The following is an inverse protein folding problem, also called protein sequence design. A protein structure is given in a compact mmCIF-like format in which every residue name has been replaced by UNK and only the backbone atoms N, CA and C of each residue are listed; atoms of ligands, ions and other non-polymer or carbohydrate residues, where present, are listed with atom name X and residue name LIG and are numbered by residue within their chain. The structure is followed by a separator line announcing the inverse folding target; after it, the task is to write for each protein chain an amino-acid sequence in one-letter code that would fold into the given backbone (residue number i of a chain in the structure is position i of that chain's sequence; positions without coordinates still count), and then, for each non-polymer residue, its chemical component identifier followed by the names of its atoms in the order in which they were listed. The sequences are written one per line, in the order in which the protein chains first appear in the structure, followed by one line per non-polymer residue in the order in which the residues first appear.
data_IF_841780474168
#
_entry.id   IF_841780474168
#
_cell.length_a   1.000
_cell.length_b   1.000
_cell.length_c   1.000
_cell.angle_alpha   90.00
_cell.angle_beta   90.00
_cell.angle_gamma   90.00
#
_symmetry.space_group_name_H-M   'P 1'
#
loop_
_entity.id
_entity.type
_entity.pdbx_description
1 polymer ?
#
# COMPACT_ATOMS: atom_id res chain seq x y z
N UNK A 1 3.63 59.49 25.41
CA UNK A 1 3.24 57.88 25.95
C UNK A 1 1.99 57.91 24.62
N UNK A 2 0.65 57.72 24.80
CA UNK A 2 -0.13 57.41 23.55
C UNK A 2 0.17 57.53 22.52
N UNK A 3 1.13 57.91 21.94
CA UNK A 3 0.98 57.38 20.97
C UNK A 3 1.50 55.89 20.51
N UNK A 4 2.81 56.05 21.28
CA UNK A 4 3.76 54.30 21.53
C UNK A 4 2.73 53.48 22.44
N UNK A 5 2.11 53.60 22.85
CA UNK A 5 1.09 52.35 23.54
C UNK A 5 0.34 51.73 22.16
N UNK A 6 -0.04 52.66 21.00
CA UNK A 6 -0.69 52.68 20.15
C UNK A 6 -0.28 51.60 19.02
N UNK A 7 1.22 52.06 18.80
CA UNK A 7 2.14 51.53 17.99
C UNK A 7 2.60 49.89 18.10
N UNK A 8 2.65 49.52 19.74
CA UNK A 8 2.70 48.59 20.51
C UNK A 8 1.64 47.56 20.31
N UNK A 9 0.86 48.16 20.69
CA UNK A 9 -0.54 47.51 20.24
C UNK A 9 -0.80 47.20 18.57
N UNK A 10 -0.68 47.58 17.90
CA UNK A 10 -1.17 47.40 16.41
C UNK A 10 0.10 45.87 16.12
N UNK A 11 1.93 46.23 17.32
CA UNK A 11 2.40 45.17 17.03
C UNK A 11 2.25 44.07 16.86
N UNK A 12 1.86 44.06 18.07
CA UNK A 12 1.44 42.90 19.03
C UNK A 12 0.14 42.09 18.72
N UNK A 13 -0.85 42.91 17.94
CA UNK A 13 -2.12 42.12 17.13
C UNK A 13 -1.92 41.39 15.83
N UNK A 14 -0.46 42.39 15.14
CA UNK A 14 -0.03 41.60 13.83
C UNK A 14 1.18 40.28 14.74
N UNK A 15 1.09 39.68 15.45
CA UNK A 15 2.58 38.69 15.69
C UNK A 15 1.46 37.51 16.04
N UNK A 16 -0.20 37.44 16.49
CA UNK A 16 -1.05 36.80 16.80
C UNK A 16 -1.94 36.28 15.51
N UNK A 17 -1.58 36.04 14.26
CA UNK A 17 -1.56 35.64 13.37
C UNK A 17 -0.78 34.62 12.30
N UNK A 18 -0.07 34.08 13.07
CA UNK A 18 1.01 33.15 12.27
C UNK A 18 0.33 31.76 13.03
N UNK A 19 -0.88 31.61 12.48
CA UNK A 19 -1.19 30.11 12.59
C UNK A 19 -0.07 29.06 11.18
N UNK A 20 0.43 28.53 12.30
CA UNK A 20 0.89 27.51 11.88
C UNK A 20 0.00 26.91 10.82
N UNK A 21 0.78 26.94 9.56
CA UNK A 21 -0.53 25.87 8.46
C UNK A 21 0.13 24.40 8.27
N UNK A 22 -0.55 23.43 9.35
CA UNK A 22 -0.25 22.26 9.54
C UNK A 22 -0.05 21.88 7.95
N UNK A 23 0.76 21.09 8.20
CA UNK A 23 1.39 20.20 6.58
C UNK A 23 0.51 19.60 6.08
N UNK A 24 -0.28 20.49 4.76
CA UNK A 24 -1.03 19.19 4.14
C UNK A 24 -0.28 18.64 3.27
N UNK A 25 -0.69 17.05 3.61
CA UNK A 25 -0.29 15.96 3.02
C UNK A 25 -1.22 15.43 1.50
N UNK A 26 -2.44 15.64 1.89
CA UNK A 26 -3.30 15.25 0.75
C UNK A 26 -3.13 16.58 -0.17
N UNK A 27 -3.84 16.68 -1.79
CA UNK A 27 -4.45 17.33 -2.19
C UNK A 27 -6.02 17.91 -1.94
N UNK A 28 -6.54 18.96 -2.29
CA UNK A 28 -7.75 19.23 -1.53
C UNK A 28 -8.99 19.56 -3.52
N UNK A 29 -7.71 19.22 -4.69
CA UNK A 29 -8.31 19.04 -5.52
C UNK A 29 -8.59 18.01 -6.15
N UNK A 30 -10.18 17.91 -7.20
CA UNK A 30 -10.74 16.42 -7.23
C UNK A 30 -10.15 15.67 -8.31
N UNK A 31 -9.32 14.71 -7.66
CA UNK A 31 -8.79 13.53 -8.62
C UNK A 31 -9.67 12.50 -9.20
N UNK A 32 -9.04 11.74 -9.79
CA UNK A 32 -9.71 10.33 -10.06
C UNK A 32 -9.51 9.12 -9.21
N UNK A 33 -10.33 8.90 -8.74
CA UNK A 33 -9.75 7.48 -8.25
C UNK A 33 -8.44 6.86 -8.44
N UNK A 34 -7.56 6.29 -7.32
CA UNK A 34 -6.80 5.59 -7.92
C UNK A 34 -7.14 4.03 -7.14
N UNK A 35 -6.44 3.05 -8.02
CA UNK A 35 -7.23 1.38 -8.10
C UNK A 35 -5.88 0.89 -7.21
N UNK A 36 -6.36 -0.21 -6.01
CA UNK A 36 -5.78 -1.29 -6.20
C UNK A 36 -6.21 -2.37 -6.70
N UNK A 37 -5.07 -3.23 -7.02
CA UNK A 37 -5.22 -4.59 -7.07
C UNK A 37 -4.43 -5.47 -6.24
N UNK A 38 -5.75 -6.10 -5.82
CA UNK A 38 -4.77 -7.11 -4.79
C UNK A 38 -4.59 -8.77 -5.50
N UNK A 39 -4.06 -9.12 -5.72
CA UNK A 39 -3.68 -10.14 -6.49
C UNK A 39 -3.15 -11.37 -5.61
N UNK A 40 -4.31 -12.24 -5.65
CA UNK A 40 -4.02 -13.63 -4.84
C UNK A 40 -3.37 -14.79 -5.57
N UNK A 41 -2.13 -14.71 -5.08
CA UNK A 41 -0.78 -15.73 -5.21
C UNK A 41 -0.37 -16.22 -4.37
N UNK A 42 0.44 -17.42 -4.91
CA UNK A 42 1.56 -18.26 -4.36
C UNK A 42 2.79 -18.87 -4.95
N UNK A 43 3.83 -19.53 -4.41
CA UNK A 43 4.96 -19.67 -4.53
C UNK A 43 5.31 -20.88 -5.23
N UNK A 44 4.31 -21.76 -5.24
CA UNK A 44 4.38 -22.96 -6.29
C UNK A 44 2.91 -23.34 -7.17
N UNK A 45 2.31 -21.57 -7.17
CA UNK A 45 1.32 -21.21 -8.44
C UNK A 45 1.90 -21.45 -9.94
N UNK A 46 2.50 -22.34 -10.49
CA UNK A 46 2.85 -22.31 -12.34
C UNK A 46 2.78 -21.15 -12.88
N UNK A 47 0.92 -20.27 -12.78
CA UNK A 47 0.38 -19.56 -13.59
C UNK A 47 0.55 -18.05 -12.92
N UNK A 48 0.89 -18.03 -11.18
CA UNK A 48 0.64 -16.66 -10.80
C UNK A 48 2.13 -15.97 -11.53
N UNK A 49 3.36 -16.32 -11.71
CA UNK A 49 4.01 -14.95 -12.40
C UNK A 49 3.67 -14.64 -14.03
N UNK A 50 3.13 -15.75 -14.56
CA UNK A 50 2.18 -14.23 -15.59
C UNK A 50 1.18 -13.88 -15.24
N UNK A 51 0.11 -13.69 -14.21
CA UNK A 51 -0.70 -12.95 -13.42
C UNK A 51 -0.30 -11.62 -13.27
N UNK A 52 1.40 -12.12 -12.17
CA UNK A 52 1.92 -10.87 -11.53
C UNK A 52 2.73 -10.01 -12.99
N UNK A 53 3.27 -10.32 -13.91
CA UNK A 53 3.84 -10.34 -15.22
C UNK A 53 2.53 -9.17 -15.98
N UNK A 54 1.17 -9.58 -15.71
CA UNK A 54 0.01 -8.94 -16.51
C UNK A 54 0.04 -7.93 -15.43
N UNK A 55 -0.14 -7.85 -14.33
CA UNK A 55 -0.44 -6.88 -13.08
C UNK A 55 1.05 -5.79 -13.49
N UNK A 56 2.64 -5.74 -13.56
CA UNK A 56 3.52 -5.18 -13.92
C UNK A 56 2.88 -4.19 -15.41
N UNK A 57 2.74 -4.90 -16.12
CA UNK A 57 2.07 -4.14 -17.00
C UNK A 57 0.85 -3.13 -16.74
N UNK A 58 0.22 -3.05 -16.62
CA UNK A 58 -0.97 -2.39 -15.83
C UNK A 58 -0.25 -1.07 -15.03
N UNK A 59 0.30 -1.68 -14.26
CA UNK A 59 1.62 -0.70 -13.35
C UNK A 59 2.22 0.73 -14.74
N UNK A 60 2.92 -0.09 -15.26
CA UNK A 60 3.84 0.74 -16.17
C UNK A 60 2.96 1.57 -16.93
N UNK A 61 1.95 1.11 -17.50
CA UNK A 61 0.97 1.98 -18.06
C UNK A 61 0.14 2.78 -17.57
N UNK A 62 0.03 2.76 -15.92
CA UNK A 62 -0.66 3.18 -15.13
C UNK A 62 0.12 4.05 -14.22
N UNK A 63 0.88 4.52 -14.25
CA UNK A 63 1.80 5.13 -13.23
C UNK A 63 1.38 5.81 -12.14
N UNK A 64 1.46 5.97 -10.31
CA UNK A 64 0.94 6.86 -9.70
C UNK A 64 -0.62 6.57 -9.67
N UNK A 65 -1.09 5.42 -10.55
CA UNK A 65 -2.82 5.78 -10.65
C UNK A 65 -3.49 4.53 -10.10
N UNK A 66 -2.31 3.35 -10.19
CA UNK A 66 -2.77 2.04 -10.00
C UNK A 66 -1.71 1.46 -8.69
N UNK A 67 -2.20 0.79 -7.97
CA UNK A 67 -1.30 0.18 -6.94
C UNK A 67 -1.52 -1.61 -7.10
N UNK A 68 -0.42 -2.15 -6.55
CA UNK A 68 -0.93 -3.60 -6.34
C UNK A 68 -0.56 -4.33 -5.00
N UNK A 69 -0.86 -5.20 -4.52
CA UNK A 69 -0.62 -6.36 -3.56
C UNK A 69 -0.54 -7.61 -3.69
N UNK A 70 0.62 -8.20 -3.47
CA UNK A 70 0.45 -9.78 -3.21
C UNK A 70 0.19 -10.50 -2.34
N UNK A 71 -0.85 -10.87 -2.40
CA UNK A 71 -1.65 -11.40 -1.43
C UNK A 71 -1.00 -12.89 -1.47
N UNK A 72 -0.95 -13.87 -0.44
CA UNK A 72 -0.56 -15.19 -0.41
C UNK A 72 -0.96 -15.63 0.85
N UNK A 73 -1.55 -17.16 0.69
CA UNK A 73 -2.69 -17.84 1.77
C UNK A 73 -1.59 -19.09 1.84
N UNK A 74 -1.76 -19.24 2.94
CA UNK A 74 -0.73 -21.01 3.71
C UNK A 74 -1.70 -21.78 3.16
N UNK A 75 -0.80 -22.66 2.11
CA UNK A 75 -1.59 -23.81 1.27
C UNK A 75 -0.68 -24.71 0.64
N UNK A 76 -1.00 -25.91 0.08
CA UNK A 76 -0.10 -26.22 -0.54
C UNK A 76 0.88 -25.43 -2.02
N UNK A 77 -0.15 -24.29 -2.62
CA UNK A 77 0.50 -23.46 -3.52
C UNK A 77 1.29 -21.91 -2.54
N UNK A 78 0.92 -21.89 -1.92
CA UNK A 78 2.07 -21.03 -0.61
C UNK A 78 2.37 -21.94 0.72
N UNK A 79 3.37 -22.63 0.12
CA UNK A 79 3.75 -23.47 1.73
C UNK A 79 4.69 -21.70 2.60
N UNK A 80 4.52 -22.25 4.00
CA UNK A 80 5.22 -21.96 4.98
C UNK A 80 7.23 -21.98 5.03
N UNK A 81 7.22 -22.71 4.12
CA UNK A 81 9.24 -23.00 3.84
C UNK A 81 9.54 -21.57 3.71
N UNK A 82 11.23 -20.95 4.33
CA UNK A 82 11.59 -19.86 3.66
C UNK A 82 11.90 -19.74 2.10
N UNK A 83 11.42 -18.27 1.49
CA UNK A 83 10.55 -17.12 2.02
C UNK A 83 9.05 -17.24 2.72
N UNK A 84 8.62 -17.19 3.65
CA UNK A 84 7.06 -17.36 4.14
C UNK A 84 6.59 -16.19 3.85
N UNK A 85 6.36 -16.30 3.02
CA UNK A 85 5.14 -15.25 2.28
C UNK A 85 3.62 -14.72 2.79
N UNK A 86 3.52 -15.61 4.03
CA UNK A 86 2.02 -15.52 4.17
C UNK A 86 1.76 -14.76 5.26
N UNK A 87 0.41 -14.28 5.63
CA UNK A 87 0.28 -13.55 6.64
C UNK A 87 -1.43 -14.23 7.17
N UNK A 88 -1.66 -13.86 8.24
CA UNK A 88 -2.79 -14.03 8.59
C UNK A 88 -4.28 -13.35 8.04
N UNK A 89 -4.14 -12.07 7.62
CA UNK A 89 -4.63 -11.30 7.19
C UNK A 89 -4.69 -11.31 5.54
N UNK A 90 -3.78 -11.52 5.23
CA UNK A 90 -3.58 -12.28 3.78
C UNK A 90 -4.72 -13.00 3.18
N UNK A 91 -4.22 -14.67 4.59
CA UNK A 91 -5.31 -15.27 4.64
C UNK A 91 -6.80 -15.32 4.46
N UNK A 92 -7.33 -14.04 5.51
CA UNK A 92 -8.90 -13.98 5.83
C UNK A 92 -9.21 -13.03 4.04
N UNK A 93 -8.61 -12.06 3.81
CA UNK A 93 -8.89 -11.33 2.49
C UNK A 93 -9.03 -12.74 1.66
N UNK A 94 -8.23 -13.55 1.58
CA UNK A 94 -8.26 -14.59 0.00
C UNK A 94 -8.79 -15.42 0.61
N UNK A 95 -9.80 -15.80 1.65
CA UNK A 95 -10.79 -16.50 2.44
C UNK A 95 -12.50 -15.98 1.55
N UNK A 96 -12.02 -14.51 1.94
CA UNK A 96 -13.62 -13.98 2.04
C UNK A 96 -13.88 -13.50 -0.20
N UNK A 97 -12.62 -13.25 -0.41
CA UNK A 97 -12.77 -12.68 -2.00
C UNK A 97 -12.54 -14.03 -3.30
N UNK A 98 -12.02 -15.27 -2.33
CA UNK A 98 -11.97 -16.59 -3.36
C UNK A 98 -13.04 -17.47 -3.22
N UNK A 99 -13.83 -17.75 -4.99
CA UNK A 99 -14.24 -18.89 -5.03
C UNK A 99 -13.80 -20.02 -5.95
N UNK A 100 -12.67 -20.01 -5.95
CA UNK A 100 -11.64 -20.47 -7.16
C UNK A 100 -10.21 -20.93 -6.74
N UNK A 101 -9.62 -21.12 -8.16
CA UNK A 101 -7.79 -20.78 -8.46
C UNK A 101 -7.23 -19.74 -7.82
N UNK A 102 -6.09 -19.46 -8.43
CA UNK A 102 -5.17 -18.75 -8.32
C UNK A 102 -3.99 -19.01 -9.82
N UNK A 103 -3.53 -17.64 -10.06
CA UNK A 103 -3.94 -16.16 -9.49
C UNK A 103 -5.13 -15.88 -9.86
N UNK A 104 -5.90 -14.91 -9.38
CA UNK A 104 -6.97 -14.29 -9.10
C UNK A 104 -7.04 -12.65 -8.56
N UNK A 105 -7.87 -11.43 -8.83
CA UNK A 105 -7.55 -10.46 -8.63
C UNK A 105 -8.79 -9.64 -7.89
N UNK A 106 -8.61 -9.09 -6.57
CA UNK A 106 -9.81 -8.09 -6.60
C UNK A 106 -9.09 -6.60 -7.12
N UNK A 107 -10.51 -5.90 -7.19
CA UNK A 107 -9.84 -4.44 -7.45
C UNK A 107 -10.72 -3.64 -6.43
N UNK A 108 -10.16 -2.33 -6.06
CA UNK A 108 -11.17 -1.47 -5.33
C UNK A 108 -11.40 -1.93 -3.94
N UNK A 109 -10.92 -2.34 -2.58
CA UNK A 109 -11.51 -2.46 -1.25
C UNK A 109 -12.39 -0.97 -0.60
N UNK A 110 -11.26 -0.15 -1.15
CA UNK A 110 -11.45 1.40 -0.64
C UNK A 110 -10.03 2.52 -1.23
N UNK A 111 -10.64 3.96 -1.40
CA UNK A 111 -9.20 4.49 -1.56
C UNK A 111 -9.13 5.80 -0.37
N UNK A 112 -8.14 5.39 -0.04
CA UNK A 112 -6.90 5.86 1.14
C UNK A 112 -5.81 6.41 0.44
N UNK A 113 -5.31 8.16 1.08
CA UNK A 113 -3.77 8.47 0.88
C UNK A 113 -3.48 8.58 1.90
N UNK A 114 -2.19 7.81 1.88
CA UNK A 114 -1.59 8.26 3.43
C UNK A 114 0.07 8.28 3.06
N UNK A 115 0.89 9.10 4.37
CA UNK A 115 2.03 8.74 4.09
C UNK A 115 2.47 8.12 5.36
N UNK A 116 3.77 7.44 5.00
CA UNK A 116 4.89 6.59 6.39
C UNK A 116 6.01 8.04 6.30
N UNK A 117 5.92 7.88 7.83
CA UNK A 117 7.31 8.51 8.25
C UNK A 117 8.14 7.67 8.87
N UNK A 118 9.29 7.21 8.17
CA UNK A 118 10.09 6.20 8.89
C UNK A 118 11.51 6.96 9.59
N UNK A 119 11.67 6.58 10.76
CA UNK A 119 12.68 7.02 11.74
C UNK A 119 13.53 5.75 11.07
N UNK A 120 14.57 5.76 10.64
CA UNK A 120 16.03 4.66 10.55
C UNK A 120 16.56 4.46 11.30
N UNK A 121 16.75 5.52 12.74
CA UNK A 121 17.57 5.03 13.94
C UNK A 121 17.15 4.51 15.04
N UNK A 122 15.66 4.28 15.01
CA UNK A 122 15.13 3.88 15.80
C UNK A 122 13.96 2.39 15.67
N UNK A 123 14.06 2.17 14.69
CA UNK A 123 13.13 1.24 13.43
C UNK A 123 11.56 1.62 13.85
N UNK A 124 11.38 2.53 14.27
CA UNK A 124 9.71 3.08 14.00
C UNK A 124 9.41 3.41 13.15
N UNK A 125 7.98 3.13 12.51
CA UNK A 125 7.73 3.92 11.76
C UNK A 125 6.65 4.68 12.55
N UNK A 126 5.62 6.18 11.69
CA UNK A 126 4.81 7.15 12.37
C UNK A 126 3.90 7.23 11.31
N UNK A 127 2.76 6.41 11.03
CA UNK A 127 1.71 6.99 9.60
C UNK A 127 1.04 7.53 10.60
N UNK A 128 0.61 8.46 9.39
CA UNK A 128 -0.02 9.90 9.64
C UNK A 128 -1.09 9.56 8.20
N UNK A 129 -2.54 9.22 8.03
CA UNK A 129 -3.36 9.18 7.03
C UNK A 129 -4.04 10.54 6.86
N UNK A 130 -4.05 10.94 6.02
CA UNK A 130 -5.15 11.93 5.82
C UNK A 130 -6.06 12.07 4.70
N UNK A 131 -7.49 12.23 5.38
CA UNK A 131 -8.28 11.92 3.83
C UNK A 131 -9.14 12.68 3.39
N UNK A 132 -9.49 13.57 2.44
CA UNK A 132 -10.07 14.62 2.43
C UNK A 132 -11.09 14.11 1.13
N UNK A 133 -12.42 14.66 1.64
CA UNK A 133 -13.55 14.91 0.65
C UNK A 133 -14.12 15.68 0.03
N UNK A 134 -13.69 15.36 -1.35
CA UNK A 134 -14.25 16.74 -2.54
C UNK A 134 -15.67 16.72 -2.97
N UNK A 135 -16.24 15.92 -2.55
CA UNK A 135 -18.00 15.27 -2.65
C UNK A 135 -18.36 14.62 -1.60
N UNK A 136 -19.65 14.66 -1.03
CA UNK A 136 -20.60 13.76 -0.40
C UNK A 136 -20.13 12.41 -0.70
N UNK A 137 -19.60 11.55 0.72
CA UNK A 137 -19.27 9.88 0.74
C UNK A 137 -20.83 9.40 0.15
N UNK A 138 -20.48 8.36 -0.68
CA UNK A 138 -22.19 7.47 -1.22
C UNK A 138 -21.89 6.78 0.29
N UNK A 139 -20.96 6.36 0.97
CA UNK A 139 -21.78 5.54 2.29
C UNK A 139 -21.47 6.37 3.35
N UNK A 140 -22.19 6.23 4.55
CA UNK A 140 -22.39 6.66 5.63
C UNK A 140 -21.03 6.30 6.47
N UNK A 141 -20.57 5.56 6.28
CA UNK A 141 -19.21 4.78 7.05
C UNK A 141 -18.31 4.71 6.15
N UNK A 142 -16.72 5.06 6.34
CA UNK A 142 -15.45 4.69 5.41
C UNK A 142 -14.77 4.55 6.35
N UNK A 143 -13.93 3.46 5.81
CA UNK A 143 -12.63 2.14 6.49
C UNK A 143 -11.87 2.35 6.41
N UNK A 144 -10.73 2.98 6.50
CA UNK A 144 -9.67 2.95 6.45
C UNK A 144 -8.58 1.47 6.71
N UNK A 145 -7.70 1.13 5.64
CA UNK A 145 -7.08 -0.28 6.21
C UNK A 145 -5.85 0.72 5.72
N UNK A 146 -4.90 0.08 6.21
CA UNK A 146 -3.09 0.29 6.54
C UNK A 146 -2.67 -0.98 6.23
N UNK A 147 -1.83 -1.39 4.61
CA UNK A 147 -0.88 -2.08 4.32
C UNK A 147 0.41 -1.94 4.76
N UNK A 148 0.89 -3.23 5.22
CA UNK A 148 2.40 -2.82 5.18
C UNK A 148 2.82 -3.81 4.03
N UNK A 149 3.68 -3.53 3.19
CA UNK A 149 4.32 -4.51 1.97
C UNK A 149 5.66 -4.16 1.56
N UNK A 150 5.96 -5.73 1.64
CA UNK A 150 7.73 -5.78 1.10
C UNK A 150 7.96 -5.93 -0.23
N UNK A 151 9.11 -5.11 -0.79
CA UNK A 151 10.05 -5.92 -2.36
C UNK A 151 10.77 -6.30 -1.50
N UNK A 152 11.28 -6.74 -3.04
CA UNK A 152 12.62 -7.58 -3.05
C UNK A 152 12.77 -8.68 -2.28
N UNK A 153 12.42 -9.89 -2.03
CA UNK A 153 11.86 -10.85 -0.74
C UNK A 153 12.37 -11.88 -2.77
N UNK A 154 13.83 -12.23 -2.15
CA UNK A 154 14.47 -13.37 -2.91
C UNK A 154 13.83 -14.56 -2.26
N UNK A 155 13.51 -15.55 -3.58
CA UNK A 155 12.96 -16.90 -3.27
C UNK A 155 12.61 -17.55 -4.25
N UNK A 156 12.07 -19.50 -4.52
CA UNK A 156 11.63 -20.12 -5.50
C UNK A 156 10.29 -19.49 -5.41
N UNK A 157 9.79 -19.52 -7.22
CA UNK A 157 8.80 -19.17 -7.92
C UNK A 157 8.31 -20.44 -8.58
N UNK A 158 7.58 -21.18 -8.55
CA UNK A 158 7.05 -21.97 -9.78
C UNK A 158 6.92 -21.37 -10.97
N UNK A 159 7.13 -21.47 -12.28
CA UNK A 159 6.61 -20.79 -13.25
C UNK A 159 7.46 -19.39 -13.31
N UNK A 160 8.73 -19.25 -13.46
CA UNK A 160 9.55 -17.98 -12.72
C UNK A 160 9.40 -17.63 -14.47
N UNK A 161 9.80 -18.38 -15.12
CA UNK A 161 10.26 -17.69 -16.38
C UNK A 161 8.56 -16.89 -17.58
N UNK A 162 8.07 -17.61 -16.75
CA UNK A 162 6.73 -16.38 -17.52
C UNK A 162 6.49 -15.20 -16.71
N UNK A 163 7.49 -14.30 -15.84
CA UNK A 163 7.67 -13.48 -15.73
C UNK A 163 9.26 -12.76 -15.77
N UNK A 164 9.86 -12.71 -16.80
CA UNK A 164 11.57 -11.96 -16.99
C UNK A 164 11.46 -11.31 -15.96
N UNK A 165 10.72 -10.15 -15.71
CA UNK A 165 11.42 -8.84 -14.83
C UNK A 165 11.59 -9.40 -13.50
N UNK A 166 11.05 -10.16 -12.97
CA UNK A 166 11.34 -10.86 -11.91
C UNK A 166 12.17 -11.53 -11.46
N UNK A 167 12.44 -12.42 -12.82
CA UNK A 167 13.80 -13.81 -12.73
C UNK A 167 14.69 -13.10 -12.65
N UNK A 168 15.50 -13.67 -11.58
CA UNK A 168 17.24 -12.97 -11.22
C UNK A 168 18.09 -14.11 -11.10
N UNK A 169 18.99 -14.01 -11.05
CA UNK A 169 19.95 -14.94 -10.73
C UNK A 169 20.99 -14.27 -9.25
N UNK A 170 21.18 -14.90 -8.90
CA UNK A 170 22.30 -14.63 -7.41
C UNK A 170 23.06 -16.35 -7.39
N UNK A 171 24.78 -15.26 -7.59
CA UNK A 171 25.33 -16.28 -7.65
C UNK A 171 25.39 -17.42 -8.58
N UNK A 172 24.77 -17.27 -9.41
CA UNK A 172 24.51 -18.54 -10.56
C UNK A 172 23.45 -19.12 -10.53
N UNK A 173 22.19 -19.26 -9.63
CA UNK A 173 21.22 -19.58 -9.60
C UNK A 173 20.23 -18.77 -9.77
N UNK A 174 19.17 -19.59 -10.52
CA UNK A 174 17.89 -18.58 -10.71
C UNK A 174 17.21 -19.07 -9.44
N UNK A 175 16.59 -17.56 -9.56
CA UNK A 175 15.60 -17.24 -8.26
C UNK A 175 14.82 -16.23 -8.82
N UNK A 176 13.69 -15.86 -7.64
CA UNK A 176 12.59 -14.97 -8.43
C UNK A 176 12.58 -13.72 -7.20
N UNK A 177 12.63 -12.48 -7.53
CA UNK A 177 12.04 -11.33 -6.73
C UNK A 177 10.95 -10.59 -6.48
N UNK A 178 10.42 -11.56 -5.25
CA UNK A 178 8.96 -11.49 -5.37
C UNK A 178 8.39 -9.70 -4.53
N UNK A 179 7.87 -9.16 -5.19
CA UNK A 179 7.51 -7.53 -5.30
C UNK A 179 6.15 -7.50 -4.09
N UNK A 180 5.93 -6.18 -3.54
CA UNK A 180 4.53 -5.74 -3.44
C UNK A 180 3.95 -7.07 -2.37
N UNK A 181 4.75 -8.12 -1.82
CA UNK A 181 4.20 -8.85 -0.50
C UNK A 181 3.92 -7.98 0.64
N UNK A 182 2.29 -8.69 0.82
CA UNK A 182 1.83 -8.41 2.04
C UNK A 182 2.48 -8.88 3.47
N UNK A 183 2.96 -8.01 4.38
CA UNK A 183 3.53 -8.54 5.09
C UNK A 183 2.52 -8.33 6.50
N UNK A 184 1.90 -7.39 6.57
CA UNK A 184 0.94 -6.90 7.84
C UNK A 184 0.12 -6.39 7.59
N UNK A 185 -1.22 -5.96 8.39
CA UNK A 185 -1.97 -4.93 8.04
C UNK A 185 -2.43 -4.73 9.76
N UNK A 186 -2.00 -3.43 9.55
CA UNK A 186 -1.41 -2.35 11.10
C UNK A 186 -3.11 -1.65 11.33
N UNK A 187 -4.36 -1.45 10.56
CA UNK A 187 -5.14 -1.65 11.17
C UNK A 187 -5.92 -2.80 11.28
N UNK A 188 -7.48 -2.79 11.83
CA UNK A 188 -8.07 -4.39 11.97
C UNK A 188 -8.38 -4.94 10.20
N UNK A 189 -8.21 -5.50 9.61
CA UNK A 189 -8.60 -6.51 8.39
C UNK A 189 -9.11 -5.53 7.11
N UNK A 190 -10.66 -5.32 8.06
CA UNK A 190 -11.34 -4.90 7.26
C UNK A 190 -11.68 -3.23 7.65
N UNK A 191 -10.68 -2.47 8.34
CA UNK A 191 -10.68 -1.45 8.08
C UNK A 191 -11.23 -0.63 9.91
N UNK A 192 -10.57 0.60 10.34
CA UNK A 192 -10.92 1.11 11.56
C UNK A 192 -11.51 2.32 11.11
#
# INVERSE_FOLDING_TARGET
MKKIAILMCIVFACMMQVKAQEPQFVSKEQENRKVIIEELTGRMCGWCPLGQYTVNQILEQYPEKVFTVNIHRQSSLSPTSYPNLNTSEGGAIYDAFTSGGIPAAIINRSTTQGVALINKDDRKATITVEVYYTANSASSENYLTVMMLQDNIQGYQNGSGDNPDQEIYVDGNKTYNHMHILRDIITPTWGD
#
